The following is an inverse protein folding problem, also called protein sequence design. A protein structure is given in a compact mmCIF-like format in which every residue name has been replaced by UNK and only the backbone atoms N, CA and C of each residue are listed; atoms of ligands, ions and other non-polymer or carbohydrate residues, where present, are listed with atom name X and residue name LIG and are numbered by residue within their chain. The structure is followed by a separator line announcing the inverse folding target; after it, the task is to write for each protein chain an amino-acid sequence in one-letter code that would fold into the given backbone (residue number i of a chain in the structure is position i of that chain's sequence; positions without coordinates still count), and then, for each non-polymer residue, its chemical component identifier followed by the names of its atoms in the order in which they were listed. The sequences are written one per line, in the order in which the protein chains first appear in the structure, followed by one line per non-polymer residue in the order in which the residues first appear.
data_IF_177676401381
#
_entry.id   IF_177676401381
#
_cell.length_a   1.000
_cell.length_b   1.000
_cell.length_c   1.000
_cell.angle_alpha   90.00
_cell.angle_beta   90.00
_cell.angle_gamma   90.00
#
_symmetry.space_group_name_H-M   'P 1'
#
loop_
_entity.id
_entity.type
_entity.pdbx_description
1 polymer ?
#
# COMPACT_ATOMS: atom_id res chain seq x y z
N UNK A 1 7.98 15.65 -21.85
CA UNK A 1 8.59 14.24 -21.21
C UNK A 1 9.85 13.65 -21.68
N UNK A 2 10.03 14.01 -23.37
CA UNK A 2 11.56 13.62 -23.82
C UNK A 2 12.76 14.90 -23.29
N UNK A 3 12.38 15.74 -23.06
CA UNK A 3 13.70 16.72 -22.81
C UNK A 3 14.37 16.70 -21.73
N UNK A 4 14.31 15.23 -20.77
CA UNK A 4 14.69 15.10 -19.37
C UNK A 4 15.98 14.33 -19.53
N UNK A 5 16.37 13.75 -20.63
CA UNK A 5 17.72 12.74 -20.72
C UNK A 5 19.07 13.08 -20.75
N UNK A 6 18.86 14.45 -21.02
CA UNK A 6 20.34 15.33 -20.95
C UNK A 6 20.82 15.97 -19.72
N UNK A 7 20.10 15.87 -18.86
CA UNK A 7 20.63 16.82 -17.63
C UNK A 7 21.05 15.90 -16.27
N UNK A 8 21.85 15.53 -15.60
CA UNK A 8 22.00 14.75 -14.33
C UNK A 8 21.41 15.24 -13.47
N UNK A 9 21.15 16.70 -12.93
CA UNK A 9 19.98 17.18 -12.02
C UNK A 9 18.84 16.68 -12.16
N UNK A 10 18.19 16.62 -13.17
CA UNK A 10 16.91 15.69 -13.38
C UNK A 10 16.76 14.46 -13.30
N UNK A 11 17.55 13.90 -13.17
CA UNK A 11 18.06 11.78 -12.90
C UNK A 11 17.07 12.08 -11.40
N UNK A 12 17.05 12.68 -10.26
CA UNK A 12 16.30 12.70 -9.02
C UNK A 12 14.92 13.12 -8.76
N UNK A 13 14.59 13.98 -10.00
CA UNK A 13 13.31 14.39 -9.93
C UNK A 13 12.86 13.43 -10.72
N UNK A 14 12.80 12.33 -11.75
CA UNK A 14 12.45 11.41 -12.63
C UNK A 14 12.39 10.65 -11.72
N UNK A 15 13.62 10.31 -11.06
CA UNK A 15 13.16 8.30 -9.94
C UNK A 15 12.05 8.58 -8.85
N UNK A 16 11.79 10.20 -8.20
CA UNK A 16 10.99 10.32 -7.13
C UNK A 16 9.58 10.28 -8.05
N UNK A 17 9.53 10.44 -9.49
CA UNK A 17 8.43 10.99 -9.97
C UNK A 17 8.08 9.32 -10.32
N UNK A 18 9.26 8.69 -11.36
CA UNK A 18 8.64 7.33 -11.04
C UNK A 18 8.41 6.58 -10.33
N UNK A 19 8.69 7.15 -8.57
CA UNK A 19 8.29 6.34 -7.55
C UNK A 19 6.72 6.48 -7.19
N UNK A 20 6.48 7.98 -7.18
CA UNK A 20 5.18 8.29 -7.02
C UNK A 20 4.38 7.51 -7.62
N UNK A 21 4.19 7.17 -9.06
CA UNK A 21 3.49 6.75 -10.09
C UNK A 21 3.63 5.17 -9.70
N UNK A 22 4.64 4.73 -9.61
CA UNK A 22 4.65 3.26 -9.32
C UNK A 22 3.66 2.63 -7.87
N UNK A 23 3.50 3.72 -6.85
CA UNK A 23 3.16 3.65 -5.44
C UNK A 23 1.76 3.28 -6.18
N UNK A 24 1.33 4.18 -7.08
CA UNK A 24 -0.16 4.45 -7.08
C UNK A 24 -0.70 3.31 -7.86
N UNK A 25 0.17 3.43 -8.98
CA UNK A 25 -0.05 2.21 -10.15
C UNK A 25 0.04 0.63 -9.05
N UNK A 26 0.91 0.17 -8.11
CA UNK A 26 1.20 -0.91 -7.76
C UNK A 26 0.25 -0.95 -6.41
N UNK A 27 -0.31 -0.14 -5.59
CA UNK A 27 -0.87 0.01 -4.46
C UNK A 27 -2.24 -0.18 -4.54
N UNK A 28 -2.85 0.96 -4.60
CA UNK A 28 -4.42 1.90 -5.14
C UNK A 28 -5.04 0.98 -6.81
N UNK A 29 -4.01 0.88 -7.80
CA UNK A 29 -4.52 0.79 -9.05
C UNK A 29 -4.19 -0.83 -9.02
N UNK A 30 -3.17 -1.57 -8.88
CA UNK A 30 -3.12 -2.97 -9.49
C UNK A 30 -3.61 -3.99 -8.35
N UNK A 31 -2.99 -3.75 -6.81
CA UNK A 31 -3.37 -4.78 -5.77
C UNK A 31 -4.88 -4.51 -5.57
N UNK A 32 -5.35 -3.28 -4.90
CA UNK A 32 -6.65 -3.10 -4.28
C UNK A 32 -7.78 -2.82 -5.57
N UNK A 33 -7.37 -2.63 -6.88
CA UNK A 33 -8.67 -2.59 -7.87
C UNK A 33 -8.90 -3.49 -8.91
N UNK A 34 -7.64 -3.84 -9.51
CA UNK A 34 -7.29 -4.71 -10.42
C UNK A 34 -7.75 -6.49 -10.18
N UNK A 35 -6.34 -6.52 -9.27
CA UNK A 35 -6.46 -8.03 -8.37
C UNK A 35 -7.70 -8.49 -7.54
N UNK A 36 -8.07 -7.50 -6.45
CA UNK A 36 -9.02 -8.28 -5.76
C UNK A 36 -10.36 -7.65 -5.65
N UNK A 37 -10.81 -6.23 -6.26
CA UNK A 37 -12.62 -5.63 -6.52
C UNK A 37 -13.57 -6.75 -7.47
N UNK A 38 -12.88 -7.56 -8.29
CA UNK A 38 -13.71 -8.29 -9.13
C UNK A 38 -13.63 -9.68 -8.24
N UNK A 39 -12.39 -10.29 -8.09
CA UNK A 39 -12.11 -11.36 -7.83
C UNK A 39 -12.42 -12.17 -6.72
N UNK A 40 -12.27 -11.35 -5.78
CA UNK A 40 -11.82 -11.76 -4.44
C UNK A 40 -13.87 -12.03 -3.84
N UNK A 41 -14.65 -11.02 -4.53
CA UNK A 41 -15.88 -11.49 -3.86
C UNK A 41 -16.40 -11.33 -2.20
N UNK A 42 -16.18 -10.66 -1.42
CA UNK A 42 -16.48 -10.84 0.50
C UNK A 42 -17.43 -9.85 0.30
N UNK A 43 -18.61 -10.45 0.92
CA UNK A 43 -19.56 -9.82 0.96
C UNK A 43 -19.31 -8.46 2.02
N UNK A 44 -20.32 -7.19 1.65
CA UNK A 44 -19.98 -6.02 2.72
C UNK A 44 -20.78 -6.42 4.00
N UNK A 45 -20.51 -5.80 5.23
CA UNK A 45 -21.77 -5.82 6.32
C UNK A 45 -22.89 -5.60 6.21
N UNK A 46 -23.50 -4.11 5.51
CA UNK A 46 -24.53 -4.27 4.85
C UNK A 46 -25.45 -5.30 3.88
N UNK A 47 -24.46 -6.20 3.58
CA UNK A 47 -24.71 -7.08 2.74
C UNK A 47 -25.61 -8.57 3.69
N UNK A 48 -24.77 -8.78 4.70
CA UNK A 48 -24.36 -10.36 5.26
C UNK A 48 -26.09 -10.03 6.18
N UNK A 49 -26.13 -11.48 6.31
CA UNK A 49 -27.50 -11.73 7.33
C UNK A 49 -27.75 -10.97 8.52
N UNK A 50 -26.61 -11.12 9.49
CA UNK A 50 -27.02 -9.83 10.50
C UNK A 50 -27.11 -8.95 10.79
N UNK A 51 -27.27 -7.97 9.37
CA UNK A 51 -27.62 -6.92 8.44
C UNK A 51 -28.27 -6.78 8.06
N UNK A 52 -28.81 -8.18 7.83
CA UNK A 52 -30.55 -7.67 6.93
C UNK A 52 -30.44 -7.91 5.58
N UNK A 53 -29.25 -8.73 4.86
CA UNK A 53 -28.79 -8.73 3.70
C UNK A 53 -28.65 -9.89 3.77
N UNK A 54 -28.57 -10.67 2.49
CA UNK A 54 -28.82 -11.98 1.42
C UNK A 54 -27.27 -13.13 1.87
N UNK A 55 -26.22 -12.66 2.41
CA UNK A 55 -25.03 -13.03 2.14
C UNK A 55 -24.27 -13.71 3.14
N UNK A 56 -24.10 -14.75 3.63
CA UNK A 56 -23.20 -15.26 4.73
C UNK A 56 -22.13 -14.23 4.95
N UNK A 57 -21.54 -13.87 6.03
CA UNK A 57 -20.21 -13.69 6.27
C UNK A 57 -18.68 -14.33 5.98
N UNK A 58 -18.38 -13.99 5.77
CA UNK A 58 -16.86 -14.45 5.08
C UNK A 58 -15.69 -13.34 5.85
N UNK A 59 -14.94 -14.36 6.27
CA UNK A 59 -13.38 -13.71 6.79
C UNK A 59 -12.70 -13.47 5.67
N UNK A 60 -11.46 -12.53 5.90
CA UNK A 60 -10.66 -11.84 5.39
C UNK A 60 -9.53 -12.20 4.19
N UNK A 61 -9.38 -13.93 4.22
CA UNK A 61 -8.70 -14.83 3.64
C UNK A 61 -9.38 -15.49 3.12
N UNK A 62 -11.44 -15.85 3.42
CA UNK A 62 -12.10 -16.73 2.15
C UNK A 62 -12.79 -15.73 1.21
N UNK A 63 -12.12 -17.04 0.10
CA UNK A 63 -13.09 -16.44 -1.58
C UNK A 63 -14.64 -16.37 -0.88
N UNK A 64 -15.17 -15.38 -1.27
CA UNK A 64 -16.77 -15.15 -1.11
C UNK A 64 -17.33 -15.46 -2.66
N UNK A 65 -18.15 -14.37 -2.85
CA UNK A 65 -19.12 -14.53 -4.15
C UNK A 65 -18.59 -13.53 -5.33
N UNK A 66 -17.37 -13.94 -5.47
CA UNK A 66 -17.07 -12.92 -7.30
C UNK A 66 -17.80 -12.25 -7.93
N UNK A 67 -17.90 -11.00 -8.30
CA UNK A 67 -18.61 -10.24 -8.96
C UNK A 67 -19.58 -9.78 -8.29
N UNK A 68 -20.29 -10.48 -7.45
CA UNK A 68 -21.62 -9.77 -6.21
C UNK A 68 -20.89 -8.79 -5.16
N UNK A 69 -19.79 -9.31 -4.57
CA UNK A 69 -19.92 -8.65 -3.65
C UNK A 69 -18.16 -8.08 -3.67
N UNK A 70 -18.23 -6.88 -3.16
CA UNK A 70 -16.27 -6.22 -3.65
C UNK A 70 -16.36 -5.09 -2.27
N UNK A 71 -16.14 -6.00 -0.88
CA UNK A 71 -15.76 -5.36 0.22
C UNK A 71 -13.57 -5.52 0.29
N UNK A 72 -13.47 -6.60 -0.22
CA UNK A 72 -12.18 -6.61 0.13
C UNK A 72 -11.94 -5.97 -0.66
N UNK A 73 -9.99 -5.29 -0.70
CA UNK A 73 -9.82 -4.54 -0.03
C UNK A 73 -10.75 -3.31 0.08
N UNK A 74 -10.63 -2.11 0.82
CA UNK A 74 -10.92 -0.85 0.93
C UNK A 74 -10.65 -0.07 0.24
N UNK A 75 -10.57 0.04 -1.52
CA UNK A 75 -10.22 1.23 -1.96
C UNK A 75 -9.97 2.78 -1.75
N UNK A 76 -11.29 3.01 -0.43
CA UNK A 76 -10.97 4.64 -0.20
C UNK A 76 -9.51 4.40 0.49
N UNK A 77 -9.68 3.46 1.56
CA UNK A 77 -8.72 3.59 2.69
C UNK A 77 -7.50 3.43 1.89
N UNK A 78 -7.20 2.84 0.97
CA UNK A 78 -5.76 2.25 0.14
C UNK A 78 -5.21 4.19 -0.41
N UNK A 79 -6.18 4.75 -1.00
CA UNK A 79 -5.68 5.96 -1.54
C UNK A 79 -5.41 6.89 -0.30
N UNK A 80 -5.74 7.16 0.50
CA UNK A 80 -5.69 7.81 1.83
C UNK A 80 -4.05 7.26 2.34
N UNK A 81 -4.29 5.71 2.51
CA UNK A 81 -2.46 5.01 2.65
C UNK A 81 -1.35 5.50 1.86
N UNK A 82 -1.96 5.91 0.67
CA UNK A 82 -0.70 6.67 -0.17
C UNK A 82 0.28 7.03 0.29
N UNK A 83 0.07 8.07 1.62
CA UNK A 83 0.72 9.38 1.86
C UNK A 83 1.32 8.28 2.87
N UNK A 84 1.68 7.15 3.14
CA UNK A 84 2.89 6.22 3.95
C UNK A 84 4.18 5.76 3.45
N UNK A 85 4.36 5.96 1.72
CA UNK A 85 5.20 6.12 0.73
C UNK A 85 6.22 6.88 1.02
N UNK A 86 5.75 8.00 1.84
CA UNK A 86 6.52 8.99 1.82
C UNK A 86 8.08 8.73 2.90
N UNK A 87 7.26 7.95 3.65
CA UNK A 87 8.27 7.31 4.24
C UNK A 87 9.17 6.71 3.83
N UNK A 88 9.74 5.73 2.58
CA UNK A 88 10.63 4.89 2.08
C UNK A 88 11.28 6.21 0.92
N UNK A 89 10.82 7.44 1.00
CA UNK A 89 11.12 8.36 0.18
C UNK A 89 12.36 9.56 1.24
N UNK A 90 12.51 9.78 2.12
CA UNK A 90 12.73 10.16 3.13
C UNK A 90 13.49 9.56 3.96
N UNK A 91 13.29 8.61 4.37
CA UNK A 91 13.88 7.68 5.60
C UNK A 91 15.26 7.78 6.44
N UNK A 92 16.09 8.22 5.16
CA UNK A 92 17.79 8.28 4.81
C UNK A 92 18.11 9.59 5.31
N UNK A 93 17.53 10.53 4.70
CA UNK A 93 17.91 11.95 4.62
C UNK A 93 16.67 13.20 5.55
N UNK A 94 15.52 12.02 6.03
CA UNK A 94 14.73 13.17 6.92
C UNK A 94 14.00 12.55 7.90
N UNK A 95 14.03 12.17 8.86
CA UNK A 95 13.98 11.10 9.83
C UNK A 95 12.48 11.29 10.03
N UNK A 96 12.50 13.24 10.36
CA UNK A 96 11.00 13.39 11.26
C UNK A 96 10.34 13.78 10.06
N UNK A 97 10.46 13.97 8.72
CA UNK A 97 9.45 14.09 7.60
C UNK A 97 8.77 12.54 7.37
N UNK A 98 9.74 11.48 7.19
CA UNK A 98 9.46 10.09 6.86
C UNK A 98 8.38 9.46 7.77
N UNK A 99 9.02 10.07 9.49
CA UNK A 99 7.82 9.67 10.60
C UNK A 99 6.36 10.39 10.11
N UNK A 100 6.62 11.54 9.96
CA UNK A 100 5.54 12.92 9.54
C UNK A 100 4.40 11.82 8.73
N UNK A 101 5.21 11.42 7.19
CA UNK A 101 4.87 11.09 6.18
C UNK A 101 3.59 9.96 6.58
N UNK A 102 4.66 8.97 7.79
CA UNK A 102 4.14 7.52 7.50
C UNK A 102 2.79 7.96 8.77
N UNK A 103 2.52 8.67 9.85
CA UNK A 103 1.78 9.01 10.51
C UNK A 103 0.49 9.73 9.77
N UNK A 104 0.69 10.61 9.03
CA UNK A 104 -0.37 11.28 7.93
C UNK A 104 -1.02 10.00 7.12
N UNK A 105 -0.38 8.81 6.29
CA UNK A 105 -0.76 7.87 5.93
C UNK A 105 -1.86 6.96 6.59
N UNK A 106 -0.86 6.91 7.94
CA UNK A 106 -2.05 6.48 8.77
C UNK A 106 -3.35 6.41 9.18
N UNK A 107 -3.17 7.76 9.76
CA UNK A 107 -4.47 8.71 10.06
C UNK A 107 -5.54 8.78 9.15
N UNK A 108 -5.24 9.33 7.98
CA UNK A 108 -6.16 9.78 7.07
C UNK A 108 -6.58 8.25 6.17
N UNK A 109 -5.64 6.85 6.05
CA UNK A 109 -6.29 5.94 5.60
C UNK A 109 -7.18 5.29 7.26
N UNK A 110 -7.10 5.22 8.37
CA UNK A 110 -7.51 4.97 9.67
C UNK A 110 -8.79 5.36 8.79
N UNK A 111 -9.13 7.32 8.94
CA UNK A 111 -10.24 8.17 8.85
C UNK A 111 -10.91 8.01 7.64
N UNK A 112 -10.13 7.53 6.57
CA UNK A 112 -11.15 7.30 5.31
C UNK A 112 -11.67 5.65 5.78
N UNK A 113 -10.67 4.72 6.24
CA UNK A 113 -11.33 3.61 7.00
C UNK A 113 -12.91 3.21 7.57
N UNK A 114 -12.74 4.31 8.70
CA UNK A 114 -13.49 4.49 9.90
C UNK A 114 -14.90 4.96 9.20
N UNK A 115 -15.07 6.22 8.45
CA UNK A 115 -16.24 6.56 7.52
C UNK A 115 -16.24 5.19 6.66
N UNK A 116 -16.04 4.44 5.92
CA UNK A 116 -16.17 3.42 4.99
C UNK A 116 -16.80 1.90 6.23
N UNK A 117 -16.58 1.59 7.42
CA UNK A 117 -16.97 1.43 8.38
C UNK A 117 -18.54 1.45 8.72
N UNK A 118 -18.28 2.84 8.84
CA UNK A 118 -19.72 3.53 9.36
C UNK A 118 -21.29 3.29 8.61
N UNK A 119 -20.68 3.60 7.40
CA UNK A 119 -22.32 2.92 5.95
C UNK A 119 -22.12 1.97 5.67
N UNK A 120 -21.37 0.98 6.43
CA UNK A 120 -21.71 -0.97 6.19
C UNK A 120 -20.81 -1.40 5.22
N UNK A 121 -20.04 -0.46 4.33
CA UNK A 121 -19.41 -0.96 3.20
C UNK A 121 -18.24 -1.60 3.26
N UNK A 122 -17.49 -1.80 4.35
CA UNK A 122 -16.28 -2.63 4.92
C UNK A 122 -16.21 -2.76 5.88
N UNK A 123 -15.68 -4.24 6.14
CA UNK A 123 -15.18 -4.38 7.58
C UNK A 123 -13.65 -4.06 7.76
N UNK A 124 -13.75 -4.51 9.18
CA UNK A 124 -12.11 -3.52 9.81
C UNK A 124 -11.00 -4.28 9.00
N UNK A 125 -10.84 -5.65 8.69
CA UNK A 125 -9.52 -6.18 8.11
C UNK A 125 -10.01 -5.68 6.51
N UNK A 126 -10.46 -5.15 6.36
CA UNK A 126 -10.64 -4.58 4.65
C UNK A 126 -9.71 -3.48 4.61
N UNK A 127 -9.97 -2.35 5.79
CA UNK A 127 -9.41 -1.52 6.29
C UNK A 127 -7.47 -1.55 6.67
N UNK A 128 -8.08 -2.75 7.15
CA UNK A 128 -6.23 -3.06 8.03
C UNK A 128 -5.38 -3.94 6.54
N UNK A 129 -5.95 -4.59 5.92
CA UNK A 129 -5.14 -5.25 4.77
C UNK A 129 -4.72 -4.00 3.95
N UNK A 130 -5.75 -3.26 3.28
CA UNK A 130 -5.68 -2.26 2.56
C UNK A 130 -4.74 -1.15 2.77
N UNK A 131 -4.30 -1.26 3.94
CA UNK A 131 -3.27 -0.31 4.46
C UNK A 131 -1.64 -1.10 4.67
N UNK A 132 -1.66 -2.21 5.02
CA UNK A 132 -1.03 -3.49 4.65
C UNK A 132 -0.10 -3.44 3.68
N UNK A 133 -1.24 -4.22 2.35
CA UNK A 133 -0.58 -3.95 0.79
C UNK A 133 0.08 -2.12 0.11
N UNK A 134 -0.78 -0.98 1.05
CA UNK A 134 -0.28 -0.19 0.18
C UNK A 134 1.11 0.05 0.61
N UNK A 135 1.53 -0.57 1.71
CA UNK A 135 2.80 -0.47 2.70
C UNK A 135 4.04 -0.77 1.87
N UNK A 136 3.90 -2.51 1.78
CA UNK A 136 4.49 -3.26 0.94
C UNK A 136 4.50 -3.10 -0.62
N UNK A 137 3.51 -2.27 -1.35
CA UNK A 137 3.83 -1.76 -2.58
C UNK A 137 4.41 -0.64 -2.77
N UNK A 138 4.51 0.16 -2.09
CA UNK A 138 5.41 1.53 -1.41
C UNK A 138 6.92 1.27 -1.34
N UNK A 139 6.97 0.77 -0.04
CA UNK A 139 8.56 -0.44 -0.29
C UNK A 139 8.74 -1.23 -1.38
N UNK A 140 8.13 -1.81 -2.26
CA UNK A 140 8.52 -2.49 -3.18
C UNK A 140 8.51 -1.27 -4.67
N UNK A 141 8.03 -0.29 -4.77
CA UNK A 141 8.10 1.03 -5.69
C UNK A 141 9.32 2.04 -5.20
N UNK A 142 10.03 1.72 -3.85
CA UNK A 142 10.25 2.44 -3.40
C UNK A 142 12.12 1.94 -4.18
N UNK A 143 12.51 0.58 -3.94
CA UNK A 143 13.16 -0.46 -3.99
C UNK A 143 13.73 -0.41 -6.03
N UNK A 144 12.12 -0.69 -6.87
CA UNK A 144 12.57 -0.75 -7.61
C UNK A 144 12.78 0.58 -8.88
N UNK A 145 11.95 2.29 -7.87
CA UNK A 145 13.06 3.40 -8.05
C UNK A 145 14.02 3.49 -7.81
N UNK A 146 14.88 2.78 -6.67
CA UNK A 146 16.15 3.19 -6.24
C UNK A 146 16.46 4.42 -5.30
N UNK A 147 15.09 5.07 -4.99
CA UNK A 147 14.81 5.73 -3.71
C UNK A 147 15.28 5.75 -2.83
N UNK A 148 15.11 6.37 -1.61
CA UNK A 148 15.33 6.10 -0.23
C UNK A 148 16.66 5.87 0.59
N UNK A 149 17.77 5.35 -0.71
CA UNK A 149 18.72 4.83 -0.12
C UNK A 149 18.79 3.18 0.25
N UNK A 150 17.62 2.16 -0.09
CA UNK A 150 16.84 1.29 0.18
C UNK A 150 17.72 0.34 -0.50
N UNK A 151 17.91 -0.09 -1.28
CA UNK A 151 18.72 -0.86 -2.37
C UNK A 151 19.98 -0.52 -1.20
N UNK A 152 20.76 0.10 -0.61
CA UNK A 152 22.04 -0.08 0.14
C UNK A 152 22.33 -0.84 0.96
N UNK A 153 20.86 -0.16 2.20
CA UNK A 153 20.64 -0.73 3.53
C UNK A 153 20.36 -2.13 2.88
N UNK A 154 19.88 -2.80 1.87
CA UNK A 154 19.60 -4.21 1.60
C UNK A 154 20.45 -4.47 1.69
N UNK A 155 21.35 -4.06 0.84
CA UNK A 155 23.11 -4.89 0.33
C UNK A 155 23.80 -5.35 1.30
N UNK A 156 23.95 -3.76 2.19
CA UNK A 156 25.00 -4.04 3.56
C UNK A 156 24.12 -5.11 4.52
N UNK A 157 23.00 -5.91 5.07
CA UNK A 157 22.37 -6.32 5.35
C UNK A 157 22.90 -7.67 4.81
N UNK A 158 22.87 -7.94 3.56
CA UNK A 158 22.98 -8.79 3.25
C UNK A 158 24.59 -9.61 3.34
N UNK A 159 25.21 -8.40 3.39
CA UNK A 159 26.98 -8.61 3.44
C UNK A 159 27.19 -8.94 5.11
N UNK A 160 26.64 -8.34 5.89
CA UNK A 160 26.57 -8.68 7.38
C UNK A 160 25.64 -10.21 7.84
N UNK A 161 24.82 -10.64 7.29
CA UNK A 161 24.55 -12.02 7.01
C UNK A 161 25.70 -12.74 6.62
N UNK A 162 26.11 -12.59 5.21
CA UNK A 162 27.32 -13.64 4.75
C UNK A 162 28.22 -14.14 5.86
N UNK A 163 28.92 -12.73 6.03
CA UNK A 163 30.23 -12.18 7.11
C UNK A 163 29.76 -13.36 8.40
N UNK A 164 28.49 -13.10 8.98
CA UNK A 164 28.23 -13.82 9.87
C UNK A 164 28.75 -15.39 9.58
N UNK A 165 27.48 -15.96 8.63
CA UNK A 165 27.45 -17.35 8.17
C UNK A 165 29.05 -17.56 8.31
N UNK A 166 30.05 -17.12 7.88
CA UNK A 166 31.69 -17.13 7.70
C UNK A 166 32.01 -17.62 8.93
N UNK A 167 31.53 -16.74 9.94
CA UNK A 167 32.02 -16.63 11.02
C UNK A 167 31.55 -17.70 12.00
N UNK A 168 30.60 -18.54 11.61
CA UNK A 168 29.93 -19.12 12.75
C UNK A 168 30.46 -21.15 12.38
#
# INVERSE_FOLDING_TARGET
WLGSFGVRRWRRWRRTGAYVVLCMLLGPGLVVNAIFKDHYGRPRPKQTERYGGSFAYKGAWEIGYPRKCKSFPCGHASIAFFYMGGYFLWYQKRRRLAQASLAVGVICGAVAGYLRMGVGAHWFSDVVWSGIFVYYCSYASAWLAGVGGLRRTVADEALEDEAFDVAA
#
